data_IF_888789415998
#
_entry.id   IF_888789415998
#
_cell.length_a   1.000
_cell.length_b   1.000
_cell.length_c   1.000
_cell.angle_alpha   90.00
_cell.angle_beta   90.00
_cell.angle_gamma   90.00
#
_symmetry.space_group_name_H-M   'P 1'
#
loop_
_entity.id
_entity.type
_entity.pdbx_description
1 polymer ?
#
# COMPACT_ATOMS: atom_id res chain seq x y z
N UNK A 1 -10.41 1.52 -8.45
CA UNK A 1 -10.54 2.15 -7.72
C UNK A 1 -9.30 2.62 -6.66
N UNK A 2 -8.37 2.18 -6.07
CA UNK A 2 -6.90 2.64 -6.40
C UNK A 2 -6.11 3.51 -7.04
N UNK A 3 -6.04 2.63 -8.41
CA UNK A 3 -5.82 2.54 -9.12
C UNK A 3 -6.39 3.77 -10.42
N UNK A 4 -7.48 4.47 -9.80
CA UNK A 4 -7.81 5.71 -10.43
C UNK A 4 -7.50 6.83 -9.45
N UNK A 5 -7.27 7.37 -9.15
CA UNK A 5 -6.59 8.14 -7.86
C UNK A 5 -5.45 8.75 -8.57
N UNK A 6 -5.52 9.64 -9.27
CA UNK A 6 -4.16 10.46 -10.02
C UNK A 6 -2.66 10.32 -10.13
N UNK A 7 -2.56 10.30 -8.02
CA UNK A 7 -1.76 10.77 -7.45
C UNK A 7 -0.92 9.26 -7.13
N UNK A 8 -1.29 8.18 -7.24
CA UNK A 8 -1.06 6.81 -6.96
C UNK A 8 -0.31 6.31 -8.23
N UNK A 9 1.06 6.12 -7.62
CA UNK A 9 2.35 5.81 -8.54
C UNK A 9 2.24 4.27 -8.32
N UNK A 10 2.48 3.77 -7.47
CA UNK A 10 2.62 2.35 -7.08
C UNK A 10 1.90 1.66 -6.20
N UNK A 11 1.63 0.04 -6.23
CA UNK A 11 0.66 -0.24 -5.17
C UNK A 11 1.48 -1.77 -5.11
N UNK A 12 1.68 -1.80 -4.00
CA UNK A 12 2.58 -3.64 -3.66
C UNK A 12 1.68 -4.07 -2.62
N UNK A 13 1.25 -5.63 -2.73
CA UNK A 13 0.70 -6.22 -2.05
C UNK A 13 1.96 -6.76 -1.27
N UNK A 14 2.00 -6.75 0.09
CA UNK A 14 2.99 -7.57 1.10
C UNK A 14 2.07 -7.93 1.99
N UNK A 15 3.31 -8.60 3.14
CA UNK A 15 2.51 -9.36 3.60
C UNK A 15 2.17 -11.11 3.61
N UNK A 16 1.42 -11.43 4.91
CA UNK A 16 1.35 -12.95 4.39
C UNK A 16 0.98 -13.94 3.43
N UNK A 17 0.27 -12.71 2.59
CA UNK A 17 -1.08 -13.27 1.27
C UNK A 17 0.27 -12.91 -0.06
N UNK A 18 1.12 -11.88 0.08
CA UNK A 18 2.56 -12.23 -0.35
C UNK A 18 3.49 -13.13 -0.37
N UNK A 19 3.33 -14.07 0.75
CA UNK A 19 4.14 -15.02 0.84
C UNK A 19 3.44 -16.38 0.55
N UNK A 20 2.13 -16.52 0.38
CA UNK A 20 1.25 -17.88 0.02
C UNK A 20 0.87 -17.95 0.66
N UNK A 21 0.61 -17.82 1.66
CA UNK A 21 -0.33 -17.83 3.10
C UNK A 21 -1.83 -17.77 2.85
N UNK A 22 -2.77 -18.45 2.26
CA UNK A 22 -4.06 -18.08 2.04
C UNK A 22 -4.79 -18.72 2.93
N UNK A 23 -4.77 -18.15 4.31
CA UNK A 23 -5.92 -18.73 5.10
C UNK A 23 -7.27 -17.45 4.62
N UNK A 24 -8.49 -18.47 5.04
CA UNK A 24 -9.91 -17.98 4.95
C UNK A 24 -10.14 -16.27 5.65
N UNK A 25 -9.37 -15.69 5.90
CA UNK A 25 -8.88 -14.66 7.13
C UNK A 25 -8.38 -13.44 6.95
N UNK A 26 -7.70 -13.82 5.30
CA UNK A 26 -6.08 -12.83 5.71
C UNK A 26 -6.67 -11.54 4.63
N UNK A 27 -5.94 -10.95 5.92
CA UNK A 27 -6.04 -9.42 6.24
C UNK A 27 -5.13 -9.06 4.75
N UNK A 28 -5.38 -7.73 3.96
CA UNK A 28 -4.81 -7.62 2.87
C UNK A 28 -4.07 -6.29 2.92
N UNK A 29 -2.67 -6.70 3.33
CA UNK A 29 -1.49 -5.45 3.67
C UNK A 29 -1.04 -4.56 1.90
N UNK A 30 -1.54 -3.43 1.95
CA UNK A 30 -1.13 -2.85 0.68
C UNK A 30 -0.32 -1.67 1.01
N UNK A 31 1.34 -1.41 0.30
CA UNK A 31 2.02 -0.46 0.43
C UNK A 31 1.62 0.62 -1.18
N UNK A 32 0.86 1.56 -0.76
CA UNK A 32 0.47 2.79 -1.60
C UNK A 32 1.47 3.53 -1.29
N UNK A 33 2.47 3.94 -2.73
CA UNK A 33 2.88 4.77 -3.27
C UNK A 33 2.73 5.93 -3.67
N UNK A 34 2.20 6.91 -3.60
CA UNK A 34 1.77 7.97 -3.85
C UNK A 34 2.29 9.43 -3.83
N UNK A 35 1.85 10.71 -4.75
CA UNK A 35 2.60 11.85 -5.07
C UNK A 35 1.55 12.93 -4.17
N UNK A 36 1.56 13.34 -3.23
CA UNK A 36 0.47 14.44 -2.53
C UNK A 36 1.84 15.10 -1.32
N UNK A 37 1.09 15.94 -1.13
CA UNK A 37 1.49 17.19 0.27
C UNK A 37 1.13 16.27 1.52
N UNK A 38 -0.31 15.93 1.30
CA UNK A 38 -0.86 15.19 2.40
C UNK A 38 -0.46 14.20 3.80
N UNK A 39 -0.10 14.97 5.08
CA UNK A 39 -0.35 14.03 5.91
C UNK A 39 -0.59 13.21 5.66
N UNK A 40 0.35 12.06 6.66
CA UNK A 40 0.38 9.97 6.41
C UNK A 40 -0.87 9.71 6.83
N UNK A 41 -1.28 10.39 8.23
CA UNK A 41 -2.99 9.96 8.51
C UNK A 41 -3.62 10.40 7.54
N UNK A 42 -4.10 11.73 7.14
CA UNK A 42 -5.13 12.05 6.01
C UNK A 42 -5.28 11.45 5.22
N UNK A 43 -3.72 11.08 3.92
CA UNK A 43 -3.58 10.21 3.36
C UNK A 43 -4.67 8.34 3.57
N UNK A 44 -3.96 7.90 4.57
CA UNK A 44 -4.82 6.56 5.12
C UNK A 44 -6.22 6.88 5.02
N UNK A 45 -7.06 7.69 5.88
CA UNK A 45 -8.17 8.31 5.89
C UNK A 45 -8.69 8.33 4.74
N UNK A 46 -8.33 9.32 3.66
CA UNK A 46 -9.10 9.35 1.89
C UNK A 46 -8.96 7.41 1.72
N UNK A 47 -7.73 6.51 1.78
CA UNK A 47 -7.49 5.30 1.06
C UNK A 47 -8.55 4.73 1.53
N UNK A 48 -8.80 4.71 2.78
CA UNK A 48 -9.67 3.84 3.66
C UNK A 48 -11.25 4.26 3.01
N UNK A 49 -11.27 5.68 3.51
CA UNK A 49 -12.73 5.52 2.42
C UNK A 49 -13.10 5.87 0.98
N UNK A 50 -11.74 5.50 0.19
CA UNK A 50 -12.09 5.54 -1.07
C UNK A 50 -12.47 3.40 -1.46
N UNK A 51 -11.83 2.91 -0.51
CA UNK A 51 -12.03 1.39 -0.34
C UNK A 51 -13.26 0.86 0.46
N UNK A 52 -13.29 1.38 1.64
CA UNK A 52 -14.24 1.59 2.05
C UNK A 52 -15.72 0.31 2.16
N UNK A 53 -15.47 -0.83 2.90
CA UNK A 53 -16.94 -1.85 2.74
C UNK A 53 -16.73 -2.72 1.41
N UNK A 54 -16.14 -2.23 0.31
CA UNK A 54 -16.04 -2.70 -0.69
C UNK A 54 -15.35 -4.55 -1.11
N UNK A 55 -14.31 -4.00 -0.08
CA UNK A 55 -12.61 -5.75 -0.42
C UNK A 55 -13.65 -6.43 0.59
N UNK A 56 -14.40 -6.57 1.23
CA UNK A 56 -15.04 -7.65 1.63
C UNK A 56 -14.18 -8.73 2.54
N UNK A 57 -12.95 -7.91 3.04
CA UNK A 57 -12.16 -8.67 3.71
C UNK A 57 -11.12 -7.21 4.50
N UNK A 58 -10.67 -7.62 5.52
CA UNK A 58 -9.83 -6.15 6.26
C UNK A 58 -8.31 -5.86 5.34
N UNK A 59 -8.81 -4.46 5.58
CA UNK A 59 -7.36 -4.45 4.14
C UNK A 59 -6.36 -3.41 5.54
N UNK A 60 -4.88 -3.50 5.43
CA UNK A 60 -4.29 -2.85 5.93
C UNK A 60 -3.59 -2.08 4.83
N UNK A 61 -3.34 -0.87 5.10
CA UNK A 61 -3.09 0.37 4.28
C UNK A 61 -1.75 0.85 4.79
N UNK A 62 -0.78 0.92 4.17
CA UNK A 62 0.61 1.98 4.38
C UNK A 62 0.56 3.00 3.31
N UNK A 63 0.65 3.75 3.36
CA UNK A 63 0.73 4.84 2.25
C UNK A 63 1.76 6.32 2.26
N UNK A 64 2.82 6.23 1.79
CA UNK A 64 4.14 6.60 1.44
C UNK A 64 4.20 7.47 0.11
N UNK A 65 5.06 8.93 0.26
CA UNK A 65 5.87 9.18 -0.64
C UNK A 65 6.78 8.68 -1.30
N UNK A 66 6.94 9.26 -2.35
CA UNK A 66 8.40 8.89 -3.41
C UNK A 66 9.57 9.17 -2.22
N UNK A 67 9.82 10.64 -1.70
CA UNK A 67 10.81 11.16 -1.00
C UNK A 67 10.78 10.36 0.28
N UNK A 68 9.57 9.82 1.25
CA UNK A 68 9.68 9.53 2.33
C UNK A 68 10.14 7.69 2.01
N UNK A 69 9.97 6.75 0.61
CA UNK A 69 10.23 5.79 0.66
C UNK A 69 12.08 5.85 0.39
N UNK A 70 12.35 7.20 -0.38
CA UNK A 70 14.10 7.16 -0.73
C UNK A 70 14.40 7.46 1.04
N UNK A 71 13.83 8.11 1.82
CA UNK A 71 14.28 8.41 3.03
C UNK A 71 14.48 7.27 3.63
N UNK A 72 13.44 6.18 4.04
CA UNK A 72 13.29 5.52 4.68
C UNK A 72 13.90 3.89 3.84
N UNK A 73 13.67 4.24 2.80
CA UNK A 73 14.74 2.93 2.53
C UNK A 73 16.13 1.99 2.94
N UNK A 74 16.38 2.73 4.19
CA UNK A 74 17.18 1.91 5.14
C UNK A 74 16.91 1.25 6.38
N UNK A 75 15.18 1.59 6.62
CA UNK A 75 14.38 0.85 7.64
C UNK A 75 14.02 -0.62 7.12
N UNK A 76 14.66 -1.45 8.24
CA UNK A 76 14.55 -2.85 7.37
C UNK A 76 12.96 -3.49 6.83
N UNK A 77 11.92 -2.76 7.45
CA UNK A 77 10.59 -3.17 6.85
C UNK A 77 10.16 -2.48 5.63
N UNK A 78 10.54 -1.47 5.00
CA UNK A 78 9.97 -0.87 3.82
C UNK A 78 11.09 -1.71 2.88
N UNK A 79 12.37 -1.91 3.21
CA UNK A 79 13.20 -2.87 2.46
C UNK A 79 12.77 -3.99 2.04
N UNK A 80 12.37 -4.66 3.09
CA UNK A 80 11.54 -5.94 2.71
C UNK A 80 10.37 -6.23 2.36
N UNK A 81 9.71 -5.36 2.15
CA UNK A 81 8.28 -5.01 1.54
C UNK A 81 8.33 -4.49 0.06
N UNK A 82 9.29 -3.73 -0.57
CA UNK A 82 9.55 -3.45 -1.97
C UNK A 82 10.66 -4.77 -2.59
N UNK A 83 11.23 -5.77 -1.89
CA UNK A 83 11.53 -6.84 -2.22
C UNK A 83 11.01 -7.90 -2.57
N UNK A 84 10.15 -8.61 -1.38
CA UNK A 84 9.13 -9.25 -1.37
C UNK A 84 8.04 -9.29 -1.30
N UNK A 85 7.30 -7.91 -1.87
CA UNK A 85 6.30 -7.34 -2.19
C UNK A 85 5.90 -7.64 -3.29
N UNK A 86 4.36 -7.82 -3.76
CA UNK A 86 4.01 -8.07 -5.08
C UNK A 86 3.65 -7.04 -5.55
N UNK A 87 4.37 -6.17 -6.55
CA UNK A 87 3.83 -5.25 -7.49
C UNK A 87 2.41 -5.62 -8.27
N UNK A 88 1.03 -4.71 -8.17
CA UNK A 88 0.14 -5.21 -8.04
C UNK A 88 -0.22 -4.06 -9.14
N UNK A 89 0.24 -2.43 -9.50
CA UNK A 89 0.21 -1.15 -9.81
C UNK A 89 1.25 -1.02 -10.23
N UNK A 90 1.55 0.18 -11.26
CA UNK A 90 2.26 1.13 -11.42
C UNK A 90 1.89 1.56 -12.58
N UNK A 91 2.43 3.41 -12.32
CA UNK A 91 1.70 4.29 -13.29
C UNK A 91 3.44 5.18 -13.07
N UNK A 92 3.79 5.75 -14.52
CA UNK A 92 4.21 6.79 -14.88
C UNK A 92 3.83 7.99 -14.54
#
# INVERSE_FOLDING_TARGET
MLKEIPEVKRIFLFGSYARGRRDLFTDLDLLVIMDTDEPFVKRLERLYRTIGGRAGVDVDILAYTPEEITKMREYGFLRNVLQEGRLLYARE
#
